data_IF_785448266951
#
_entry.id   IF_785448266951
#
_cell.length_a   1.000
_cell.length_b   1.000
_cell.length_c   1.000
_cell.angle_alpha   90.00
_cell.angle_beta   90.00
_cell.angle_gamma   90.00
#
_symmetry.space_group_name_H-M   'P 1'
#
loop_
_entity.id
_entity.type
_entity.pdbx_description
1 polymer ?
#
# COMPACT_ATOMS: atom_id res chain seq x y z
N UNK A 1 -8.62 -10.47 -21.41
CA UNK A 1 -8.72 -12.01 -20.22
C UNK A 1 -7.81 -12.05 -18.95
N UNK A 2 -7.60 -11.61 -17.77
CA UNK A 2 -6.74 -11.81 -16.55
C UNK A 2 -7.01 -12.65 -16.13
N UNK A 3 -5.96 -14.04 -16.15
CA UNK A 3 -5.88 -14.96 -15.31
C UNK A 3 -5.45 -14.71 -13.46
N UNK A 4 -6.91 -14.94 -12.54
CA UNK A 4 -6.52 -14.65 -11.49
C UNK A 4 -5.14 -15.77 -11.08
N UNK A 5 -4.19 -15.47 -10.37
CA UNK A 5 -2.67 -15.57 -9.98
C UNK A 5 -3.20 -15.81 -8.32
N UNK A 6 -2.11 -16.45 -7.86
CA UNK A 6 -2.67 -17.42 -6.62
C UNK A 6 -1.31 -16.75 -5.97
N UNK A 7 -1.76 -15.87 -4.61
CA UNK A 7 -0.40 -15.10 -4.03
C UNK A 7 0.80 -15.57 -3.93
N UNK A 8 0.84 -17.05 -3.73
CA UNK A 8 1.87 -17.87 -3.51
C UNK A 8 2.72 -18.32 -4.83
N UNK A 9 2.19 -17.87 -6.20
CA UNK A 9 2.78 -17.98 -7.11
C UNK A 9 3.19 -16.85 -7.26
N UNK A 10 2.67 -15.69 -7.26
CA UNK A 10 3.32 -14.16 -7.39
C UNK A 10 4.77 -14.01 -6.37
N UNK A 11 4.28 -14.42 -5.16
CA UNK A 11 5.80 -14.74 -3.92
C UNK A 11 6.90 -15.20 -4.96
N UNK A 12 6.56 -16.84 -5.05
CA UNK A 12 7.53 -17.74 -5.58
C UNK A 12 8.79 -17.00 -6.86
N UNK A 13 7.59 -16.42 -7.94
CA UNK A 13 8.11 -15.30 -9.13
C UNK A 13 8.98 -14.33 -8.84
N UNK A 14 8.31 -13.46 -7.33
CA UNK A 14 9.16 -11.99 -7.66
C UNK A 14 10.80 -12.73 -6.80
N UNK A 15 10.55 -13.78 -6.04
CA UNK A 15 11.44 -14.18 -5.16
C UNK A 15 13.05 -14.51 -6.24
N UNK A 16 12.45 -15.46 -7.39
CA UNK A 16 13.16 -16.42 -8.08
C UNK A 16 14.13 -14.84 -9.23
N UNK A 17 12.69 -14.47 -9.97
CA UNK A 17 12.90 -13.36 -10.89
C UNK A 17 14.02 -12.43 -10.26
N UNK A 18 14.14 -11.80 -9.28
CA UNK A 18 14.61 -10.35 -8.87
C UNK A 18 15.92 -10.72 -7.45
N UNK A 19 16.42 -12.12 -7.07
CA UNK A 19 16.84 -12.65 -6.41
C UNK A 19 17.24 -11.65 -5.16
N UNK A 20 15.68 -11.31 -4.72
CA UNK A 20 15.49 -10.52 -3.61
C UNK A 20 15.86 -11.64 -2.43
N UNK A 21 17.02 -11.04 -1.89
CA UNK A 21 17.61 -12.32 -0.53
C UNK A 21 16.97 -11.42 1.18
N UNK A 22 15.87 -10.56 1.19
CA UNK A 22 15.17 -10.20 1.97
C UNK A 22 13.71 -10.63 1.84
N UNK A 23 13.34 -11.15 2.87
CA UNK A 23 11.73 -11.97 3.13
C UNK A 23 10.51 -10.68 2.98
N UNK A 24 10.13 -10.80 1.26
CA UNK A 24 8.94 -10.15 1.24
C UNK A 24 7.93 -10.25 1.88
N UNK A 25 7.46 -9.61 2.84
CA UNK A 25 6.48 -9.36 3.51
C UNK A 25 5.61 -9.02 2.72
N UNK A 26 4.94 -9.96 1.94
CA UNK A 26 3.51 -9.52 1.00
C UNK A 26 1.99 -9.36 2.13
N UNK A 27 1.55 -8.70 2.34
CA UNK A 27 0.97 -8.34 3.33
C UNK A 27 -0.54 -8.40 2.26
N UNK A 28 -1.02 -9.48 2.38
CA UNK A 28 -2.09 -9.80 1.69
C UNK A 28 -3.67 -9.04 2.70
N UNK A 29 -4.16 -8.64 1.82
CA UNK A 29 -5.56 -7.84 2.57
C UNK A 29 -6.24 -8.08 2.59
N UNK A 30 -6.46 -9.49 3.23
CA UNK A 30 -7.52 -10.41 3.90
C UNK A 30 -7.38 -11.29 4.90
N UNK A 31 -6.37 -11.36 5.58
CA UNK A 31 -6.21 -12.33 6.86
C UNK A 31 -6.38 -11.69 8.47
N UNK A 32 -7.14 -12.45 9.19
CA UNK A 32 -7.31 -11.96 10.52
C UNK A 32 -5.48 -12.38 11.05
N UNK A 33 -4.27 -11.58 10.92
CA UNK A 33 -3.23 -11.70 11.49
C UNK A 33 -3.44 -11.05 13.08
N UNK A 34 -3.69 -11.89 13.99
CA UNK A 34 -3.27 -11.32 15.32
C UNK A 34 -1.57 -11.04 15.54
N UNK A 35 -0.91 -10.13 15.77
CA UNK A 35 0.01 -9.52 15.72
C UNK A 35 1.07 -9.92 17.45
N UNK A 36 1.81 -11.15 17.24
CA UNK A 36 2.82 -10.72 18.40
C UNK A 36 3.94 -9.87 18.01
N UNK A 37 3.97 -9.25 18.82
CA UNK A 37 4.76 -7.76 19.00
C UNK A 37 6.06 -7.99 18.88
N UNK A 38 6.68 -8.90 18.42
CA UNK A 38 8.06 -8.98 18.73
C UNK A 38 8.61 -8.84 17.22
N UNK A 39 9.99 -8.41 16.57
CA UNK A 39 10.69 -8.52 14.98
C UNK A 39 10.10 -8.00 14.53
N UNK A 40 10.14 -6.30 14.19
CA UNK A 40 10.47 -5.15 13.51
C UNK A 40 12.02 -5.82 13.37
N UNK A 41 12.68 -6.64 12.57
CA UNK A 41 14.51 -6.73 12.66
C UNK A 41 14.13 -5.37 11.25
N UNK A 42 14.97 -3.78 11.56
CA UNK A 42 15.26 -3.43 10.46
C UNK A 42 16.18 -3.71 9.41
N UNK A 43 14.97 -3.68 8.50
CA UNK A 43 15.37 -3.38 7.00
C UNK A 43 15.37 -2.58 6.80
N UNK A 44 16.70 -2.01 6.66
CA UNK A 44 16.85 -0.57 6.60
C UNK A 44 16.87 -0.33 4.73
N UNK A 45 16.32 -1.21 3.87
CA UNK A 45 15.63 -0.71 2.80
C UNK A 45 14.06 -1.16 2.43
N UNK A 46 13.52 0.39 2.18
CA UNK A 46 12.24 0.08 1.79
C UNK A 46 12.28 -0.49 0.40
N UNK A 47 12.10 -1.30 -0.33
CA UNK A 47 11.54 -1.29 -1.41
C UNK A 47 9.81 -1.88 -1.65
N UNK A 48 10.02 -0.58 -2.65
CA UNK A 48 8.16 -0.34 -3.07
C UNK A 48 8.07 -0.73 -4.30
N UNK A 49 7.29 -1.92 -4.24
CA UNK A 49 7.38 -2.70 -5.59
C UNK A 49 5.20 -1.80 -6.13
N UNK A 50 5.34 -1.39 -6.98
CA UNK A 50 4.13 -0.62 -7.93
C UNK A 50 3.51 -1.88 -8.74
N UNK A 51 2.52 -2.02 -8.58
CA UNK A 51 1.84 -3.34 -9.57
C UNK A 51 1.00 -1.87 -10.33
N UNK A 52 0.64 -1.84 -11.80
CA UNK A 52 -0.01 -1.38 -12.83
C UNK A 52 -0.77 -2.43 -13.41
N UNK A 53 -1.60 -2.23 -14.36
CA UNK A 53 -2.74 -3.15 -14.91
C UNK A 53 -2.12 -2.68 -16.66
N UNK A 54 -1.66 -4.01 -17.49
CA UNK A 54 -1.56 -3.47 -18.43
C UNK A 54 -2.01 -2.73 -19.09
N UNK A 55 -1.07 -1.82 -19.83
CA UNK A 55 -1.40 -0.91 -20.54
C UNK A 55 -0.95 -1.49 -22.39
N UNK A 56 -2.02 -1.82 -23.42
CA UNK A 56 -1.08 -1.74 -24.53
C UNK A 56 -0.35 -0.81 -25.13
N UNK A 57 0.60 -1.20 -25.56
CA UNK A 57 1.70 -0.68 -25.84
C UNK A 57 2.65 0.29 -25.26
N UNK A 58 2.75 -0.70 -23.64
CA UNK A 58 4.00 0.22 -22.89
C UNK A 58 5.12 0.05 -23.23
N UNK A 59 5.64 0.62 -22.81
CA UNK A 59 7.60 1.10 -23.36
C UNK A 59 8.19 0.96 -22.06
N UNK A 60 8.87 -0.21 -21.62
CA UNK A 60 9.57 0.04 -20.26
C UNK A 60 11.10 1.54 -20.34
N UNK A 61 11.21 1.50 -21.30
CA UNK A 61 12.74 2.74 -21.34
C UNK A 61 11.67 4.13 -21.12
N UNK A 62 10.60 4.33 -21.43
CA UNK A 62 10.13 5.94 -21.42
C UNK A 62 9.42 6.02 -20.25
N UNK A 63 8.12 4.57 -19.91
CA UNK A 63 7.82 4.80 -19.07
C UNK A 63 8.04 5.97 -17.89
N UNK A 64 7.59 6.99 -17.51
CA UNK A 64 7.76 7.96 -16.30
C UNK A 64 6.97 7.87 -15.89
N UNK A 65 6.57 6.62 -14.43
CA UNK A 65 5.94 6.76 -13.20
C UNK A 65 6.11 8.34 -12.59
N UNK A 66 4.85 8.86 -12.81
CA UNK A 66 5.23 10.72 -11.82
C UNK A 66 3.97 10.50 -10.81
N UNK A 67 3.27 9.41 -10.65
CA UNK A 67 2.37 9.15 -8.75
C UNK A 67 2.70 7.83 -8.44
N UNK A 68 2.62 7.89 -7.07
CA UNK A 68 2.75 6.41 -6.60
C UNK A 68 1.44 6.47 -5.54
N UNK A 69 0.80 5.08 -5.24
CA UNK A 69 -0.12 5.09 -4.47
C UNK A 69 0.34 4.42 -3.20
N UNK A 70 -0.08 5.04 -2.22
CA UNK A 70 0.48 5.07 -0.55
C UNK A 70 -0.31 4.76 0.17
N UNK A 71 -0.18 3.63 1.31
CA UNK A 71 -1.13 3.25 2.33
C UNK A 71 -0.73 3.69 3.64
N UNK A 72 -1.60 5.06 4.07
CA UNK A 72 -1.11 4.99 5.45
C UNK A 72 -1.53 4.94 6.51
N UNK A 73 -1.01 4.65 7.39
CA UNK A 73 -1.99 4.22 8.97
C UNK A 73 -2.11 4.69 9.78
N UNK A 74 -2.81 5.77 10.61
CA UNK A 74 -3.73 6.26 11.52
C UNK A 74 -3.72 6.15 12.28
N UNK A 75 -2.61 5.34 13.29
CA UNK A 75 -2.59 4.41 14.92
C UNK A 75 -3.48 5.75 15.48
N UNK A 76 -3.21 6.97 16.11
CA UNK A 76 -3.93 7.42 16.88
C UNK A 76 -4.85 8.15 16.69
N UNK A 77 -5.39 8.29 15.56
CA UNK A 77 -6.64 8.80 15.37
C UNK A 77 -8.15 8.08 15.72
N UNK A 78 -8.33 9.29 16.69
CA UNK A 78 -9.77 8.48 17.31
C UNK A 78 -11.23 8.08 16.51
N UNK A 79 -11.41 6.62 16.58
CA UNK A 79 -12.74 6.41 16.05
C UNK A 79 -13.74 7.24 15.70
N UNK A 80 -13.99 8.80 16.25
CA UNK A 80 -15.03 9.53 16.13
C UNK A 80 -14.39 10.68 14.71
N UNK A 81 -13.07 10.47 14.57
CA UNK A 81 -12.44 11.17 12.96
C UNK A 81 -12.72 9.63 11.87
N UNK A 82 -13.55 8.85 11.61
CA UNK A 82 -13.58 8.23 10.98
C UNK A 82 -14.34 8.10 10.00
N UNK A 83 -15.18 9.24 10.07
CA UNK A 83 -15.97 9.74 8.86
C UNK A 83 -15.58 10.05 8.06
N UNK A 84 -16.12 9.31 6.41
CA UNK A 84 -14.91 9.60 5.16
C UNK A 84 -14.69 11.08 4.89
N UNK A 85 -15.40 11.93 5.69
CA UNK A 85 -15.61 14.09 4.98
C UNK A 85 -14.16 13.74 5.49
N UNK A 86 -13.91 13.53 7.09
CA UNK A 86 -12.46 13.78 7.61
C UNK A 86 -11.46 13.33 7.40
N UNK A 87 -11.58 11.66 7.31
CA UNK A 87 -10.62 11.09 6.56
C UNK A 87 -9.85 11.55 4.99
N UNK A 88 -11.13 12.18 4.21
CA UNK A 88 -11.04 12.61 3.09
C UNK A 88 -10.00 13.51 2.92
N UNK A 89 -10.64 14.62 4.00
CA UNK A 89 -9.85 16.13 4.25
C UNK A 89 -8.10 15.61 4.83
N UNK A 90 -7.66 14.50 6.07
CA UNK A 90 -6.37 14.50 5.90
C UNK A 90 -6.47 13.68 4.65
N UNK A 91 -6.36 13.11 4.14
CA UNK A 91 -6.21 12.30 2.83
C UNK A 91 -5.76 12.99 1.88
N UNK A 92 -6.31 14.15 1.37
CA UNK A 92 -6.43 15.43 0.60
C UNK A 92 -5.54 16.25 0.73
N UNK A 93 -5.09 16.63 2.28
CA UNK A 93 -3.78 16.92 2.54
C UNK A 93 -2.17 16.83 2.58
N UNK A 94 -2.22 15.26 1.93
CA UNK A 94 -1.09 14.34 1.83
C UNK A 94 -1.06 14.28 0.49
N UNK A 95 -2.03 13.78 -0.38
CA UNK A 95 -1.74 13.47 -2.10
C UNK A 95 -3.27 13.68 -2.00
N UNK A 96 -3.63 13.09 -3.48
CA UNK A 96 -5.44 12.57 -3.60
C UNK A 96 -5.90 11.13 -3.09
N UNK A 97 -6.98 11.59 -2.19
CA UNK A 97 -7.42 10.69 -1.38
C UNK A 97 -8.18 9.42 -2.72
N UNK A 98 -7.61 8.46 -2.74
CA UNK A 98 -8.25 6.96 -3.66
C UNK A 98 -8.68 6.48 -3.23
N UNK A 99 -9.15 5.92 -2.02
CA UNK A 99 -9.32 4.60 -1.25
C UNK A 99 -9.42 5.06 0.43
N UNK A 100 -10.42 4.41 1.10
CA UNK A 100 -10.47 3.86 2.50
C UNK A 100 -10.47 2.68 2.63
N UNK A 101 -9.82 2.38 3.64
CA UNK A 101 -9.59 0.77 3.94
C UNK A 101 -11.34 0.72 4.83
N UNK A 102 -11.83 -0.62 4.29
CA UNK A 102 -12.79 -1.23 4.81
C UNK A 102 -13.00 -1.07 6.25
N UNK A 103 -11.91 -1.69 7.06
CA UNK A 103 -12.10 -1.88 8.16
C UNK A 103 -12.15 -0.46 8.98
N UNK A 104 -11.87 0.21 8.22
CA UNK A 104 -11.62 1.96 9.00
C UNK A 104 -12.97 2.43 9.01
N UNK A 105 -13.30 2.33 7.42
CA UNK A 105 -15.15 2.79 7.34
C UNK A 105 -16.21 2.00 7.83
N UNK A 106 -16.22 0.91 8.43
CA UNK A 106 -16.77 -0.14 9.48
C UNK A 106 -16.40 0.04 10.83
N UNK A 107 -15.50 0.66 10.83
CA UNK A 107 -14.75 1.14 12.37
C UNK A 107 -15.27 -0.82 13.23
N UNK A 108 -14.51 -1.97 12.66
CA UNK A 108 -14.57 -3.02 12.79
C UNK A 108 -13.43 -3.36 13.31
N UNK A 109 -12.37 -2.76 13.22
CA UNK A 109 -10.68 -2.57 13.73
C UNK A 109 -10.95 -1.80 15.23
N UNK A 110 -10.98 -0.73 15.56
CA UNK A 110 -10.70 0.30 15.98
C UNK A 110 -9.52 0.94 16.33
N UNK A 111 -8.45 -0.08 16.04
CA UNK A 111 -7.07 0.66 16.33
C UNK A 111 -6.17 1.29 15.58
N UNK A 112 -6.73 1.61 14.26
CA UNK A 112 -5.98 2.63 13.24
C UNK A 112 -6.97 2.85 12.05
N UNK A 113 -7.05 3.77 12.04
CA UNK A 113 -7.28 4.23 10.44
C UNK A 113 -6.38 3.93 9.32
N UNK A 114 -6.81 3.66 8.19
CA UNK A 114 -5.85 3.42 7.09
C UNK A 114 -6.29 4.29 5.70
N UNK A 115 -5.73 4.47 5.25
CA UNK A 115 -6.40 5.09 3.88
C UNK A 115 -5.26 5.29 2.94
N UNK A 116 -5.12 4.76 1.34
CA UNK A 116 -4.52 5.34 0.37
C UNK A 116 -4.87 6.37 -0.23
N UNK A 117 -3.65 7.15 -0.53
CA UNK A 117 -3.56 8.60 -1.20
C UNK A 117 -2.47 8.34 -2.21
N UNK A 118 -2.67 9.04 -3.32
CA UNK A 118 -1.75 8.91 -5.04
C UNK A 118 -1.24 10.46 -4.37
N UNK A 119 0.00 9.96 -4.49
CA UNK A 119 1.23 11.20 -4.05
C UNK A 119 2.34 10.98 -5.67
N UNK A 120 2.38 12.65 -5.72
CA UNK A 120 3.30 12.75 -6.63
C UNK A 120 4.92 12.04 -6.70
N UNK A 121 5.61 11.50 -7.41
CA UNK A 121 7.04 10.67 -7.12
C UNK A 121 8.40 11.91 -7.46
N UNK A 122 7.90 12.79 -7.78
CA UNK A 122 9.22 13.29 -8.47
C UNK A 122 9.20 14.86 -7.94
N UNK A 123 8.80 15.48 -6.51
CA UNK A 123 9.17 17.04 -6.24
C UNK A 123 9.19 16.75 -4.64
N UNK A 124 10.65 16.87 -4.78
CA UNK A 124 11.62 17.00 -3.55
C UNK A 124 11.28 18.29 -3.15
N UNK A 125 9.98 18.77 -2.48
CA UNK A 125 9.93 19.88 -1.91
C UNK A 125 11.28 20.31 -0.95
N UNK A 126 12.02 21.02 -1.07
CA UNK A 126 13.15 21.92 -0.46
C UNK A 126 12.39 23.15 0.18
#
# INVERSE_FOLDING_TARGET
MGKKMTHMYLKSRLTTLWKVSVDILLIDQGGKHEQSSSQWTLVHQWLFLSIKCWQPNFVASIAKETYSTIWLRLPELPTKYYARKILATIGNKMGQLVKTDICTLSTLRGHYARICVEVPIGTQHR
#
